data_IF_937751043553
#
_entry.id   IF_937751043553
#
_cell.length_a   1.000
_cell.length_b   1.000
_cell.length_c   1.000
_cell.angle_alpha   90.00
_cell.angle_beta   90.00
_cell.angle_gamma   90.00
#
_symmetry.space_group_name_H-M   'P 1'
#
loop_
_entity.id
_entity.type
_entity.pdbx_description
1 polymer ?
#
# COMPACT_ATOMS: atom_id res chain seq x y z
N UNK A 1 8.73 20.40 0.28
CA UNK A 1 9.52 20.26 1.25
C UNK A 1 10.16 18.97 0.50
N UNK A 2 11.44 19.34 0.17
CA UNK A 2 12.19 17.81 -0.09
C UNK A 2 12.26 16.85 0.94
N UNK A 3 12.83 15.51 0.46
CA UNK A 3 13.23 14.50 1.11
C UNK A 3 14.64 14.13 2.25
N UNK A 4 14.63 14.38 3.19
CA UNK A 4 15.98 14.18 3.73
C UNK A 4 16.72 12.66 3.72
N UNK A 5 17.81 12.54 2.69
CA UNK A 5 18.15 11.74 1.99
C UNK A 5 20.03 11.28 3.00
N UNK A 6 19.79 12.92 4.10
CA UNK A 6 21.34 12.52 4.20
C UNK A 6 21.16 12.89 6.37
N UNK A 7 21.98 12.22 7.43
CA UNK A 7 23.91 11.11 6.50
C UNK A 7 22.83 9.90 6.30
N UNK A 8 23.66 9.28 5.10
CA UNK A 8 23.36 8.31 4.55
C UNK A 8 24.09 7.17 5.36
N UNK A 9 23.81 6.12 5.71
CA UNK A 9 24.14 4.85 6.34
C UNK A 9 25.63 4.24 5.77
N UNK A 10 26.40 3.85 6.08
CA UNK A 10 27.42 2.85 4.77
C UNK A 10 26.40 1.45 4.58
N UNK A 11 25.80 1.55 4.89
CA UNK A 11 25.23 -0.18 4.49
C UNK A 11 23.94 0.90 3.72
N UNK A 12 23.80 0.28 2.38
CA UNK A 12 22.91 0.15 1.32
C UNK A 12 21.58 -0.32 1.13
N UNK A 13 21.41 -1.52 2.62
CA UNK A 13 20.92 -2.15 2.80
C UNK A 13 19.68 -1.70 3.86
N UNK A 14 20.68 -0.94 4.64
CA UNK A 14 20.07 0.08 6.00
C UNK A 14 19.06 1.20 5.48
N UNK A 15 19.99 1.63 4.38
CA UNK A 15 20.03 2.46 3.49
C UNK A 15 18.42 2.23 2.83
N UNK A 16 18.15 1.69 2.22
CA UNK A 16 17.02 1.52 1.42
C UNK A 16 16.23 0.72 2.40
N UNK A 17 16.00 -0.02 3.42
CA UNK A 17 15.22 -0.36 4.19
C UNK A 17 14.65 1.13 5.10
N UNK A 18 15.91 1.91 5.57
CA UNK A 18 14.81 3.51 5.99
C UNK A 18 13.93 4.38 4.91
N UNK A 19 14.37 4.46 3.83
CA UNK A 19 13.50 4.33 2.53
C UNK A 19 11.83 3.96 2.87
N UNK A 20 12.32 2.64 2.50
CA UNK A 20 10.67 1.72 2.38
C UNK A 20 10.08 1.69 3.87
N UNK A 21 10.65 1.86 4.73
CA UNK A 21 9.79 1.99 6.19
C UNK A 21 9.19 3.41 6.33
N UNK A 22 10.19 4.52 5.98
CA UNK A 22 9.45 6.08 6.16
C UNK A 22 8.36 6.11 4.72
N UNK A 23 8.56 5.71 3.90
CA UNK A 23 7.24 5.17 2.70
C UNK A 23 6.21 4.75 3.67
N UNK A 24 6.21 3.59 4.31
CA UNK A 24 5.04 3.26 5.05
C UNK A 24 4.77 3.94 6.13
N UNK A 25 5.47 5.26 6.72
CA UNK A 25 5.04 5.66 7.70
C UNK A 25 4.16 6.91 7.16
N UNK A 26 4.78 6.85 6.26
CA UNK A 26 3.29 8.27 5.48
C UNK A 26 2.43 8.08 4.62
N UNK A 27 2.14 6.16 4.44
CA UNK A 27 1.08 5.80 4.02
C UNK A 27 0.33 5.11 5.17
N UNK A 28 0.53 5.11 6.50
CA UNK A 28 -0.19 4.71 7.70
C UNK A 28 -0.57 6.35 8.36
N UNK A 29 0.13 7.18 8.14
CA UNK A 29 -0.35 8.83 8.28
C UNK A 29 -1.42 9.32 7.25
N UNK A 30 -1.31 8.36 6.12
CA UNK A 30 -2.43 8.67 5.05
C UNK A 30 -3.82 8.05 5.35
N UNK A 31 -3.63 6.61 5.71
CA UNK A 31 -4.80 6.32 6.60
C UNK A 31 -5.67 6.60 7.55
N UNK A 32 -4.32 7.10 8.65
CA UNK A 32 -4.85 7.67 9.92
C UNK A 32 -5.60 8.99 9.53
N UNK A 33 -5.20 9.56 8.13
CA UNK A 33 -6.09 11.06 8.35
C UNK A 33 -7.12 11.25 7.68
N UNK A 34 -7.18 9.82 6.91
CA UNK A 34 -8.52 10.00 6.30
C UNK A 34 -9.65 9.26 7.05
N UNK A 35 -9.40 8.34 8.68
CA UNK A 35 -10.23 8.10 9.60
C UNK A 35 -10.46 9.27 10.29
N UNK A 36 -9.63 10.26 10.55
CA UNK A 36 -10.08 11.65 11.27
C UNK A 36 -10.84 12.21 10.32
N UNK A 37 -10.90 12.16 8.97
CA UNK A 37 -11.85 13.09 8.44
C UNK A 37 -13.25 12.26 8.12
N UNK A 38 -13.04 10.95 8.97
CA UNK A 38 -14.44 10.56 8.68
C UNK A 38 -14.75 9.17 8.21
N UNK A 39 -14.02 8.72 7.04
CA UNK A 39 -13.76 7.27 6.80
C UNK A 39 -13.95 6.26 7.26
N UNK A 40 -14.46 4.87 7.02
CA UNK A 40 -13.93 4.26 7.91
C UNK A 40 -12.75 3.72 8.29
N UNK A 41 -12.39 3.32 9.23
CA UNK A 41 -11.28 2.41 9.83
C UNK A 41 -10.26 1.65 8.88
N UNK A 42 -9.60 1.36 8.06
CA UNK A 42 -8.54 0.57 7.67
C UNK A 42 -8.29 -0.73 8.02
N UNK A 43 -8.77 -1.75 7.44
CA UNK A 43 -9.34 -2.99 8.41
C UNK A 43 -7.28 -4.03 7.50
N UNK A 44 -7.66 -4.16 6.27
CA UNK A 44 -6.45 -4.82 5.29
C UNK A 44 -6.08 -3.75 4.15
N UNK A 45 -5.04 -4.05 3.46
CA UNK A 45 -4.78 -3.29 2.96
C UNK A 45 -4.42 -4.12 0.97
N UNK A 46 -5.19 -4.09 0.42
CA UNK A 46 -4.60 -4.77 -1.19
C UNK A 46 -3.56 -3.71 -1.47
N UNK A 47 -1.91 -4.18 -2.18
CA UNK A 47 -1.60 -3.41 -3.04
C UNK A 47 -1.53 -3.88 -4.14
N UNK A 48 -1.01 -2.64 -5.00
CA UNK A 48 -0.78 -2.64 -6.64
C UNK A 48 0.58 -1.93 -6.75
N UNK A 49 0.86 -1.88 -8.23
CA UNK A 49 1.96 -1.16 -9.23
C UNK A 49 3.53 -1.73 -8.66
N UNK A 50 4.62 -1.19 -9.14
CA UNK A 50 5.60 -1.95 -9.07
C UNK A 50 6.18 -2.25 -7.72
N UNK A 51 5.72 -1.46 -6.26
CA UNK A 51 5.97 -2.35 -5.42
C UNK A 51 6.00 -3.34 -4.29
N UNK A 52 4.24 -3.31 -5.26
CA UNK A 52 3.77 -5.20 -4.63
C UNK A 52 4.29 -6.24 -4.84
N UNK A 53 5.87 -6.26 -5.92
CA UNK A 53 6.16 -7.80 -5.96
C UNK A 53 7.24 -7.75 -4.93
N UNK A 54 7.37 -6.71 -4.38
CA UNK A 54 8.84 -6.71 -3.00
C UNK A 54 7.50 -7.45 -1.74
N UNK A 55 8.13 -8.27 -1.79
CA UNK A 55 7.38 -9.13 -0.21
C UNK A 55 8.30 -8.64 1.24
N UNK A 56 9.23 -8.19 0.93
CA UNK A 56 9.90 -7.16 2.11
C UNK A 56 9.67 -6.10 2.48
N UNK A 57 8.94 -5.24 1.69
CA UNK A 57 8.51 -4.11 1.54
C UNK A 57 7.03 -4.40 2.15
N UNK A 58 6.48 -5.22 1.32
CA UNK A 58 4.76 -5.88 1.83
C UNK A 58 5.01 -6.34 3.52
N UNK A 59 6.11 -6.56 4.14
CA UNK A 59 6.68 -7.07 5.69
C UNK A 59 6.85 -6.03 6.40
N UNK A 60 7.14 -4.94 5.86
CA UNK A 60 7.22 -3.68 6.67
C UNK A 60 6.09 -2.82 6.67
N UNK A 61 5.51 -2.77 5.62
CA UNK A 61 4.31 -2.20 6.00
C UNK A 61 3.14 -2.47 7.05
N UNK A 62 2.87 -4.07 6.59
CA UNK A 62 2.21 -5.10 7.37
C UNK A 62 2.52 -4.46 9.18
N UNK A 63 3.52 -4.25 9.43
CA UNK A 63 4.43 -3.87 10.64
C UNK A 63 4.20 -3.02 11.28
N UNK A 64 4.18 -1.50 9.92
CA UNK A 64 4.28 -0.19 10.28
C UNK A 64 2.77 0.22 10.57
N UNK A 65 2.03 -0.55 9.57
CA UNK A 65 0.64 0.19 9.22
C UNK A 65 -0.18 -0.95 10.35
N UNK A 66 0.11 -2.06 11.27
CA UNK A 66 -0.36 -2.59 12.47
C UNK A 66 -1.58 -3.89 11.50
N UNK A 67 -1.96 -3.97 10.54
CA UNK A 67 -2.69 -4.81 9.59
C UNK A 67 -2.59 -5.11 8.60
N UNK A 68 -2.97 -6.15 8.23
CA UNK A 68 -2.55 -7.38 7.08
C UNK A 68 -2.08 -6.77 5.73
N UNK A 69 -1.74 -6.64 5.01
CA UNK A 69 -1.24 -6.29 3.86
C UNK A 69 -1.16 -7.33 2.29
N UNK A 70 -1.98 -7.25 1.46
CA UNK A 70 -1.75 -8.38 0.28
C UNK A 70 -1.83 -7.67 -0.70
N UNK A 71 -1.22 -8.90 -1.65
CA UNK A 71 -0.95 -8.12 -3.36
C UNK A 71 -2.39 -8.52 -3.99
N UNK A 72 -2.45 -7.36 -4.69
CA UNK A 72 -4.22 -7.13 -5.38
C UNK A 72 -4.18 -8.28 -6.13
N UNK A 73 -5.20 -9.14 -6.33
CA UNK A 73 -5.27 -10.40 -7.18
C UNK A 73 -5.15 -9.83 -8.67
N UNK A 74 -5.69 -8.74 -8.90
CA UNK A 74 -5.57 -7.60 -10.02
C UNK A 74 -5.83 -6.82 -9.73
N UNK A 75 -5.33 -5.55 -10.62
CA UNK A 75 -4.61 -4.66 -11.14
C UNK A 75 -5.44 -3.40 -12.20
N UNK A 76 -5.86 -4.76 -13.49
CA UNK A 76 -5.98 -4.16 -14.66
C UNK A 76 -7.14 -3.07 -14.46
N UNK A 77 -7.19 -2.02 -15.05
CA UNK A 77 -8.52 -1.33 -15.35
C UNK A 77 -9.22 -1.62 -15.84
N UNK A 78 -8.97 -2.61 -17.31
CA UNK A 78 -10.04 -3.49 -18.03
C UNK A 78 -10.46 -4.63 -17.30
N UNK A 79 -10.29 -4.94 -15.84
CA UNK A 79 -10.48 -6.49 -15.62
C UNK A 79 -11.57 -5.59 -14.49
N UNK A 80 -11.78 -4.57 -13.62
CA UNK A 80 -12.71 -3.75 -12.93
C UNK A 80 -13.75 -3.31 -13.90
N UNK A 81 -13.70 -2.73 -15.20
CA UNK A 81 -14.43 -2.17 -16.30
C UNK A 81 -15.03 -3.49 -16.35
N UNK A 82 -14.96 -5.09 -16.51
CA UNK A 82 -15.63 -6.57 -16.86
C UNK A 82 -16.12 -6.38 -15.46
N UNK A 83 -15.97 -6.06 -14.74
CA UNK A 83 -16.84 -6.42 -13.07
C UNK A 83 -18.17 -6.14 -13.30
N UNK A 84 -17.63 -4.45 -13.76
CA UNK A 84 -19.10 -3.36 -13.84
C UNK A 84 -20.11 -3.94 -14.90
N UNK A 85 -19.66 -4.59 -16.13
CA UNK A 85 -20.35 -5.16 -16.70
C UNK A 85 -20.79 -6.45 -15.98
N UNK A 86 -20.46 -6.96 -16.01
CA UNK A 86 -20.96 -8.28 -14.97
C UNK A 86 -22.32 -8.18 -14.14
N UNK A 87 -21.75 -6.82 -13.21
CA UNK A 87 -22.82 -6.69 -12.00
C UNK A 87 -24.24 -6.25 -12.75
N UNK A 88 -24.38 -5.14 -13.96
CA UNK A 88 -25.23 -4.26 -14.47
C UNK A 88 -25.76 -5.36 -15.40
N UNK A 89 -25.51 -6.82 -15.86
CA UNK A 89 -26.52 -7.72 -15.93
C UNK A 89 -26.79 -8.75 -15.25
N UNK A 90 -26.48 -8.60 -13.66
CA UNK A 90 -27.47 -9.08 -12.67
C UNK A 90 -26.49 -10.52 -12.25
N UNK A 91 -25.78 -10.91 -13.21
CA UNK A 91 -25.10 -12.03 -12.86
C UNK A 91 -24.07 -11.71 -11.76
N UNK A 92 -24.82 -12.36 -10.60
CA UNK A 92 -23.75 -12.20 -9.23
C UNK A 92 -22.92 -14.03 -8.88
N UNK A 93 -21.65 -13.55 -8.74
CA UNK A 93 -20.95 -14.45 -8.52
C UNK A 93 -21.12 -14.76 -6.93
#
# INVERSE_FOLDING_TARGET
MMPRLHPRPESEVEYLHGILESIARIEAKGYELLKELGATEVEEVFTAGGGAKNQVWIKIRERVLGLPVHRALQTEAAYGAALLALKGVGLQN
#
